data_IF_248735032614
#
_entry.id   IF_248735032614
#
_cell.length_a   1.000
_cell.length_b   1.000
_cell.length_c   1.000
_cell.angle_alpha   90.00
_cell.angle_beta   90.00
_cell.angle_gamma   90.00
#
_symmetry.space_group_name_H-M   'P 1'
#
loop_
_entity.id
_entity.type
_entity.pdbx_description
1 polymer ?
#
# COMPACT_ATOMS: atom_id res chain seq x y z
N UNK A 1 24.65 -9.03 -5.77
CA UNK A 1 23.36 -8.60 -4.80
C UNK A 1 23.79 -8.83 -3.24
N UNK A 2 23.65 -8.20 -1.85
CA UNK A 2 23.71 -8.09 -0.82
C UNK A 2 22.83 -7.95 0.26
N UNK A 3 22.26 -8.77 0.76
CA UNK A 3 21.37 -8.31 1.89
C UNK A 3 21.49 -7.49 2.56
N UNK A 4 21.27 -6.43 3.20
CA UNK A 4 21.65 -5.22 4.00
C UNK A 4 20.39 -5.17 5.39
N UNK A 5 20.44 -6.22 6.29
CA UNK A 5 19.62 -5.95 7.32
C UNK A 5 19.75 -5.07 8.32
N UNK A 6 18.65 -3.88 8.81
CA UNK A 6 18.81 -2.63 9.77
C UNK A 6 17.29 -2.54 10.23
N UNK A 7 17.66 -1.87 11.24
CA UNK A 7 16.59 -1.55 11.95
C UNK A 7 15.48 -0.22 10.97
N UNK A 8 14.55 -0.38 11.46
CA UNK A 8 13.26 -0.29 10.73
C UNK A 8 13.30 1.38 10.70
N UNK A 9 13.64 2.34 11.78
CA UNK A 9 14.17 3.62 11.79
C UNK A 9 15.07 4.16 10.62
N UNK A 10 16.39 3.42 10.71
CA UNK A 10 17.46 3.77 9.74
C UNK A 10 16.56 3.08 7.97
N UNK A 11 15.89 2.04 8.08
CA UNK A 11 15.11 1.75 7.01
C UNK A 11 13.96 3.11 6.66
N UNK A 12 13.69 3.45 7.24
CA UNK A 12 12.50 4.71 6.64
C UNK A 12 13.87 6.02 6.21
N UNK A 13 14.81 6.54 6.83
CA UNK A 13 15.70 7.12 6.42
C UNK A 13 16.55 7.01 5.31
N UNK A 14 16.43 5.70 5.02
CA UNK A 14 17.42 5.26 3.88
C UNK A 14 16.03 5.70 2.44
N UNK A 15 14.87 5.25 2.67
CA UNK A 15 14.05 4.96 1.85
C UNK A 15 13.67 6.46 1.28
N UNK A 16 13.35 7.00 2.53
CA UNK A 16 13.13 8.87 2.54
C UNK A 16 14.04 9.47 1.59
N UNK A 17 14.97 9.18 2.09
CA UNK A 17 16.73 9.85 0.68
C UNK A 17 16.48 9.27 -0.27
N UNK A 18 15.78 7.91 -0.66
CA UNK A 18 16.20 7.50 -1.82
C UNK A 18 17.37 6.57 -2.04
N UNK A 19 17.90 6.27 -0.90
CA UNK A 19 19.23 5.54 -1.09
C UNK A 19 19.32 4.09 -0.45
N UNK A 20 18.42 4.00 -1.82
CA UNK A 20 18.55 2.06 -1.88
C UNK A 20 18.01 1.43 -3.66
N UNK A 21 19.11 0.62 -3.36
CA UNK A 21 18.45 -0.04 -4.89
C UNK A 21 17.36 -0.83 -5.17
N UNK A 22 17.16 -1.62 -4.11
CA UNK A 22 15.47 -2.39 -3.89
C UNK A 22 15.45 -2.80 -2.25
N UNK A 23 14.32 -2.43 -2.27
CA UNK A 23 13.34 -2.57 -0.73
C UNK A 23 12.50 -3.91 -0.86
N UNK A 24 12.39 -4.81 0.44
CA UNK A 24 11.84 -6.06 0.27
C UNK A 24 10.75 -5.05 1.51
N UNK A 25 9.51 -5.55 1.28
CA UNK A 25 8.17 -5.37 2.21
C UNK A 25 6.90 -5.82 2.28
N UNK A 26 5.79 -5.72 2.89
CA UNK A 26 5.09 -6.55 2.64
C UNK A 26 3.76 -6.45 1.32
N UNK A 27 3.39 -7.01 0.54
CA UNK A 27 2.67 -7.12 0.05
C UNK A 27 1.02 -6.52 1.08
N UNK A 28 0.82 -5.28 0.62
CA UNK A 28 -0.60 -4.65 0.96
C UNK A 28 -1.51 -4.30 -0.23
N UNK A 29 -2.73 -3.89 0.44
CA UNK A 29 -3.83 -3.36 -1.27
C UNK A 29 -4.35 -4.18 -1.37
N UNK A 30 -4.21 -5.68 -1.60
CA UNK A 30 -5.19 -6.78 -1.83
C UNK A 30 -6.41 -6.47 -1.59
N UNK A 31 -7.00 -6.14 -0.34
CA UNK A 31 -8.31 -5.76 0.27
C UNK A 31 -9.05 -4.75 -0.85
N UNK A 32 -8.52 -3.82 -0.67
CA UNK A 32 -9.10 -2.59 -1.50
C UNK A 32 -8.05 -1.59 -2.58
N UNK A 33 -7.53 -1.99 -3.83
CA UNK A 33 -7.24 -1.55 -4.46
C UNK A 33 -6.24 -0.35 -4.94
N UNK A 34 -7.76 0.20 -4.61
CA UNK A 34 -8.30 2.09 -4.77
C UNK A 34 -7.71 2.67 -4.11
N UNK A 35 -7.81 1.87 -2.51
CA UNK A 35 -7.51 3.24 -1.36
C UNK A 35 -5.89 2.29 -1.12
N UNK A 36 -5.55 1.46 -1.43
CA UNK A 36 -4.11 1.15 -1.14
C UNK A 36 -3.56 0.71 -2.27
N UNK A 37 -3.19 1.87 -3.31
CA UNK A 37 -2.60 1.22 -4.71
C UNK A 37 -0.82 0.96 -4.85
N UNK A 38 -0.43 1.14 -3.54
CA UNK A 38 0.82 1.57 -3.57
C UNK A 38 1.79 0.91 -4.22
N UNK A 39 1.46 -0.54 -4.46
CA UNK A 39 2.23 -1.74 -5.40
C UNK A 39 1.82 -1.30 -6.85
N UNK A 40 0.92 -0.89 -7.07
CA UNK A 40 0.57 -0.55 -8.68
C UNK A 40 0.67 0.94 -9.38
N UNK A 41 0.85 1.59 -8.24
CA UNK A 41 1.03 3.35 -8.89
C UNK A 41 2.12 3.57 -7.73
N UNK A 42 3.18 4.83 -7.58
CA UNK A 42 3.83 5.74 -7.20
C UNK A 42 2.35 6.66 -6.27
N UNK A 43 1.81 6.06 -5.66
CA UNK A 43 0.86 6.83 -4.82
C UNK A 43 1.42 7.62 -3.58
N UNK A 44 1.82 6.40 -2.73
CA UNK A 44 2.62 7.92 -1.40
C UNK A 44 3.96 7.17 -1.17
N UNK A 45 4.63 7.76 -0.12
CA UNK A 45 6.19 7.41 0.39
C UNK A 45 6.39 5.95 0.73
N UNK A 46 4.96 4.87 1.05
CA UNK A 46 5.27 3.63 1.18
C UNK A 46 5.30 2.94 -0.67
N UNK A 47 5.29 3.70 -1.58
CA UNK A 47 5.81 2.97 -2.87
C UNK A 47 6.85 3.08 -2.89
N UNK A 48 7.99 2.46 -2.04
CA UNK A 48 9.21 1.60 -2.16
C UNK A 48 10.21 1.72 -2.73
N UNK A 49 9.43 1.26 -4.46
CA UNK A 49 9.93 1.52 -6.08
C UNK A 49 10.03 2.65 -6.49
N UNK A 50 9.77 3.38 -5.83
CA UNK A 50 9.37 4.74 -6.72
C UNK A 50 9.08 6.20 -6.01
N UNK A 51 9.84 5.88 -4.69
CA UNK A 51 9.73 7.68 -4.00
C UNK A 51 9.58 8.90 -4.51
N UNK A 52 11.07 8.73 -5.55
CA UNK A 52 11.03 9.98 -6.38
C UNK A 52 9.67 10.63 -7.03
N UNK A 53 9.28 9.34 -7.79
CA UNK A 53 7.88 9.47 -8.73
C UNK A 53 6.79 9.85 -7.76
N UNK A 54 6.19 9.25 -6.98
CA UNK A 54 5.44 9.67 -6.29
C UNK A 54 5.51 10.59 -5.45
N UNK A 55 6.87 11.51 -5.21
CA UNK A 55 7.12 12.32 -4.32
C UNK A 55 6.35 14.04 -5.96
N UNK A 56 6.84 12.98 -6.67
CA UNK A 56 6.20 14.40 -8.22
C UNK A 56 5.07 14.00 -8.17
N UNK A 57 4.22 13.47 -7.98
CA UNK A 57 2.85 13.32 -8.03
C UNK A 57 2.18 13.44 -7.15
N UNK A 58 2.47 13.74 -5.87
CA UNK A 58 2.38 14.47 -4.69
C UNK A 58 2.65 16.07 -4.31
N UNK A 59 3.57 16.27 -4.34
CA UNK A 59 4.49 17.37 -4.38
C UNK A 59 5.30 17.52 -5.57
N UNK A 60 5.20 18.39 -6.98
CA UNK A 60 6.35 18.26 -7.96
C UNK A 60 6.59 19.59 -7.78
N UNK A 61 6.77 20.63 -6.73
CA UNK A 61 7.59 21.35 -6.13
C UNK A 61 8.79 21.31 -6.10
N UNK A 62 8.51 20.21 -5.08
CA UNK A 62 9.68 19.29 -3.99
C UNK A 62 10.01 20.46 -2.85
N UNK A 63 9.00 21.50 -2.46
CA UNK A 63 9.15 22.45 -1.18
C UNK A 63 8.94 21.51 -0.33
N UNK A 64 9.75 21.48 0.92
CA UNK A 64 9.29 20.28 1.90
C UNK A 64 9.32 18.58 1.57
N UNK A 65 9.28 17.88 0.74
CA UNK A 65 9.47 16.75 0.51
C UNK A 65 10.76 16.37 0.52
N UNK A 66 10.29 14.74 1.22
CA UNK A 66 11.38 14.27 1.50
C UNK A 66 12.35 13.66 0.95
N UNK A 67 11.94 13.24 -0.29
CA UNK A 67 12.16 12.66 -1.18
C UNK A 67 12.09 13.76 -2.03
N UNK A 68 13.56 14.32 -3.22
CA UNK A 68 13.34 15.14 -4.21
C UNK A 68 12.03 14.49 -5.55
N UNK A 69 11.75 15.25 -5.68
CA UNK A 69 9.91 15.01 -7.01
C UNK A 69 11.38 14.64 -8.16
N UNK A 70 10.87 13.70 -8.93
CA UNK A 70 11.53 13.65 -10.20
C UNK A 70 10.74 12.86 -11.14
N UNK A 71 10.35 13.48 -12.23
CA UNK A 71 9.62 13.41 -13.83
C UNK A 71 9.10 11.62 -13.80
N UNK A 72 8.14 10.96 -13.80
CA UNK A 72 8.19 9.64 -14.25
C UNK A 72 8.45 9.61 -15.30
N UNK A 73 8.81 7.92 -15.91
CA UNK A 73 8.22 7.62 -17.00
C UNK A 73 6.61 7.86 -17.86
N UNK A 74 6.24 7.30 -18.89
CA UNK A 74 5.23 7.52 -19.81
C UNK A 74 4.16 6.58 -18.52
N UNK A 75 4.64 5.24 -18.54
CA UNK A 75 3.75 4.15 -18.15
C UNK A 75 3.27 4.69 -16.70
N UNK A 76 3.94 4.95 -15.37
CA UNK A 76 3.37 5.52 -14.19
C UNK A 76 3.05 6.96 -14.50
N UNK A 77 3.22 7.89 -15.20
CA UNK A 77 2.57 9.22 -15.42
C UNK A 77 1.28 8.87 -16.02
N UNK A 78 1.05 7.85 -16.96
CA UNK A 78 -0.52 7.42 -17.05
C UNK A 78 -1.28 7.01 -15.66
N UNK A 79 -0.56 6.30 -15.36
CA UNK A 79 -1.41 5.24 -13.69
C UNK A 79 -1.71 6.46 -12.97
N UNK A 80 -0.76 7.83 -13.12
CA UNK A 80 -0.91 9.01 -12.30
C UNK A 80 -1.97 10.15 -13.10
N UNK A 81 -2.88 9.90 -14.25
CA UNK A 81 -3.39 10.74 -14.69
C UNK A 81 -4.63 9.69 -14.35
N UNK A 82 -4.66 8.07 -14.48
CA UNK A 82 -5.71 8.09 -14.34
C UNK A 82 -6.56 7.93 -13.11
N UNK A 83 -5.24 7.72 -12.10
CA UNK A 83 -5.72 7.64 -10.19
C UNK A 83 -6.53 9.70 -10.36
N UNK A 84 -6.18 10.20 -11.24
CA UNK A 84 -6.92 11.73 -10.70
C UNK A 84 -8.14 11.36 -10.80
N UNK A 85 -8.42 10.38 -12.21
CA UNK A 85 -9.75 10.15 -12.73
C UNK A 85 -10.58 9.70 -12.03
N UNK A 86 -10.39 8.70 -10.91
CA UNK A 86 -10.77 7.22 -9.68
C UNK A 86 -11.39 8.32 -8.98
N UNK A 87 -10.14 9.47 -8.34
CA UNK A 87 -10.34 10.57 -7.45
C UNK A 87 -11.36 11.63 -7.95
N UNK A 88 -11.85 11.31 -9.11
CA UNK A 88 -12.51 12.68 -9.65
C UNK A 88 -14.28 12.05 -10.05
N UNK A 89 -14.25 10.75 -9.81
CA UNK A 89 -15.77 10.05 -10.29
C UNK A 89 -15.89 9.43 -8.96
N UNK A 90 -17.38 9.57 -8.67
CA UNK A 90 -18.28 8.44 -7.72
C UNK A 90 -18.62 7.42 -7.91
N UNK A 91 -18.78 6.96 -9.08
CA UNK A 91 -19.54 5.93 -10.24
C UNK A 91 -18.19 4.70 -9.69
N UNK A 92 -18.57 3.74 -8.88
CA UNK A 92 -17.67 2.64 -8.54
C UNK A 92 -17.43 1.86 -9.62
N UNK A 93 -17.95 1.54 -10.97
CA UNK A 93 -17.98 1.07 -12.10
C UNK A 93 -16.65 1.51 -12.99
N UNK A 94 -16.94 3.17 -12.73
CA UNK A 94 -16.40 3.66 -13.57
C UNK A 94 -14.52 3.64 -12.75
N UNK A 95 -14.62 3.58 -11.76
CA UNK A 95 -13.27 3.55 -10.43
C UNK A 95 -12.62 2.21 -11.31
N UNK A 96 -13.40 1.51 -11.20
CA UNK A 96 -13.20 -0.37 -11.16
C UNK A 96 -12.56 -0.34 -12.64
N UNK A 97 -13.04 0.25 -13.40
CA UNK A 97 -12.74 0.37 -15.11
C UNK A 97 -11.64 1.06 -15.00
N UNK A 98 -11.12 1.78 -14.54
CA UNK A 98 -9.66 2.77 -14.76
C UNK A 98 -9.04 2.25 -13.62
N UNK A 99 -8.85 1.85 -12.75
CA UNK A 99 -8.18 1.15 -11.87
C UNK A 99 -7.59 -0.17 -12.27
N UNK A 100 -8.19 -0.75 -13.21
CA UNK A 100 -7.95 -1.97 -14.43
C UNK A 100 -6.58 -1.65 -15.13
N UNK A 101 -7.20 -0.51 -15.99
CA UNK A 101 -5.50 0.25 -16.88
C UNK A 101 -4.65 0.41 -15.80
N UNK A 102 -4.90 0.90 -14.60
CA UNK A 102 -3.67 0.55 -13.99
C UNK A 102 -2.87 -0.51 -13.45
N UNK A 103 -3.84 -1.48 -13.26
CA UNK A 103 -3.35 -2.97 -13.08
C UNK A 103 -2.58 -3.15 -14.81
N UNK A 104 -3.04 -2.96 -15.42
CA UNK A 104 -2.18 -3.59 -16.68
C UNK A 104 -1.34 -2.86 -17.04
N UNK A 105 -1.13 -1.22 -16.59
CA UNK A 105 0.08 -0.76 -16.91
C UNK A 105 1.03 -1.31 -16.08
N UNK A 106 0.92 -1.69 -14.20
CA UNK A 106 1.26 -1.95 -13.80
C UNK A 106 2.31 -3.61 -14.16
N UNK A 107 1.26 -4.37 -14.45
CA UNK A 107 1.79 -5.28 -14.96
C UNK A 107 2.74 -5.56 -16.04
N UNK A 108 2.48 -4.46 -17.46
CA UNK A 108 3.35 -4.42 -18.42
C UNK A 108 4.91 -3.98 -17.95
N UNK A 109 4.87 -3.08 -16.87
CA UNK A 109 5.70 -1.89 -16.49
C UNK A 109 7.16 -2.62 -15.37
N UNK A 110 6.39 -4.01 -14.78
CA UNK A 110 6.63 -4.54 -13.87
C UNK A 110 7.97 -4.54 -12.81
N UNK A 111 7.48 -2.96 -12.02
CA UNK A 111 8.55 -2.29 -10.75
C UNK A 111 8.42 -2.96 -9.43
N UNK A 112 7.54 -3.68 -9.45
CA UNK A 112 7.04 -4.86 -7.83
C UNK A 112 6.79 -6.00 -8.40
N UNK A 113 7.72 -6.67 -7.80
CA UNK A 113 8.27 -7.95 -7.76
C UNK A 113 7.64 -8.77 -6.63
N UNK A 114 6.38 -9.30 -6.92
CA UNK A 114 5.63 -10.01 -5.61
C UNK A 114 6.31 -11.58 -6.06
N UNK A 115 6.58 -11.82 -4.39
CA UNK A 115 7.38 -13.30 -4.65
C UNK A 115 6.18 -14.39 -4.00
N UNK A 116 5.64 -14.16 -3.39
CA UNK A 116 4.72 -15.35 -2.48
C UNK A 116 3.47 -14.75 -1.48
N UNK A 117 2.27 -15.33 -1.65
CA UNK A 117 1.22 -14.92 -0.67
C UNK A 117 1.50 -15.44 0.83
N UNK A 118 1.34 -14.59 1.73
CA UNK A 118 1.68 -15.23 3.16
C UNK A 118 0.32 -16.16 3.70
N UNK A 119 0.65 -17.00 4.64
CA UNK A 119 -0.40 -17.59 5.29
C UNK A 119 -1.70 -17.23 5.56
N UNK A 120 -2.76 -17.41 5.94
CA UNK A 120 -3.39 -16.89 6.91
C UNK A 120 -2.97 -17.19 8.32
N UNK A 121 -3.37 -15.95 9.32
CA UNK A 121 -2.91 -15.92 10.07
C UNK A 121 -3.53 -16.55 11.30
N UNK A 122 -3.28 -16.53 12.27
CA UNK A 122 -4.57 -16.86 13.55
C UNK A 122 -4.60 -16.24 14.39
N UNK A 123 -6.39 -15.60 15.44
CA UNK A 123 -6.02 -15.47 16.52
C UNK A 123 -6.09 -15.92 17.76
N UNK A 124 -6.03 -15.98 18.87
CA UNK A 124 -6.60 -16.30 20.28
C UNK A 124 -7.42 -15.83 21.11
N UNK A 125 -8.68 -16.62 21.03
CA UNK A 125 -9.88 -16.01 21.85
C UNK A 125 -10.03 -16.94 23.00
N UNK A 126 -9.85 -16.70 23.79
CA UNK A 126 -10.25 -17.61 25.38
C UNK A 126 -12.05 -17.89 25.29
N UNK A 127 -12.40 -19.14 25.75
CA UNK A 127 -13.42 -19.94 26.19
C UNK A 127 -14.62 -19.25 26.54
N UNK A 128 -14.51 -17.99 27.37
CA UNK A 128 -15.14 -17.49 27.99
C UNK A 128 -15.44 -16.05 27.42
N UNK A 129 -14.30 -15.44 25.98
CA UNK A 129 -14.07 -14.36 25.60
C UNK A 129 -15.17 -14.62 24.10
N UNK A 130 -16.26 -13.83 24.00
CA UNK A 130 -17.43 -13.63 23.30
C UNK A 130 -17.19 -12.78 22.35
N UNK A 131 -18.26 -13.11 21.41
CA UNK A 131 -18.11 -12.34 20.13
C UNK A 131 -17.31 -11.29 19.51
N UNK A 132 -16.13 -12.11 19.09
CA UNK A 132 -15.30 -12.03 18.26
C UNK A 132 -15.34 -12.64 17.18
N UNK A 133 -15.52 -12.15 16.34
CA UNK A 133 -16.12 -12.35 14.36
C UNK A 133 -14.81 -13.49 14.19
N UNK A 134 -15.13 -14.68 12.97
CA UNK A 134 -14.13 -16.20 12.85
C UNK A 134 -14.89 -15.80 11.46
N UNK A 135 -14.11 -15.67 10.58
CA UNK A 135 -12.72 -15.01 10.40
C UNK A 135 -12.48 -13.30 10.38
N UNK A 136 -11.66 -13.04 10.76
CA UNK A 136 -11.09 -11.79 10.79
C UNK A 136 -9.92 -11.43 9.49
N UNK A 137 -10.28 -10.18 8.62
CA UNK A 137 -9.46 -9.92 7.45
C UNK A 137 -8.28 -9.17 7.86
N UNK A 138 -7.28 -9.11 7.96
CA UNK A 138 -6.57 -8.68 8.48
C UNK A 138 -5.31 -7.82 7.36
N UNK A 139 -5.21 -6.26 7.40
CA UNK A 139 -4.64 -5.58 6.34
C UNK A 139 -4.16 -4.27 7.72
N UNK A 140 -3.14 -3.82 6.86
CA UNK A 140 -2.95 -2.46 7.67
C UNK A 140 -4.19 -1.56 7.42
N UNK A 141 -4.51 -1.43 6.59
CA UNK A 141 -5.54 -0.08 6.18
C UNK A 141 -7.02 -1.43 6.83
N UNK A 142 -7.25 -2.21 7.43
CA UNK A 142 -7.96 -2.74 8.27
C UNK A 142 -7.45 -3.24 9.44
N UNK A 143 -7.07 -2.47 10.65
CA UNK A 143 -6.19 -2.96 11.59
C UNK A 143 -7.14 -3.64 12.60
N UNK A 144 -6.85 -5.02 12.83
CA UNK A 144 -6.89 -5.85 13.87
C UNK A 144 -6.70 -5.35 14.82
N UNK A 145 -7.76 -6.06 16.13
CA UNK A 145 -8.92 -5.98 16.09
C UNK A 145 -9.89 -4.64 16.03
N UNK A 146 -9.29 -3.64 16.13
CA UNK A 146 -9.92 -2.17 15.58
C UNK A 146 -11.81 -2.39 14.88
N UNK A 147 -11.58 -2.70 13.73
CA UNK A 147 -12.72 -2.82 13.10
C UNK A 147 -13.60 -4.11 13.38
N UNK A 148 -13.59 -5.00 14.44
CA UNK A 148 -14.65 -5.69 14.74
C UNK A 148 -15.05 -5.28 15.32
N UNK A 149 -15.17 -4.36 16.24
CA UNK A 149 -16.01 -3.31 17.25
C UNK A 149 -15.39 -4.28 18.30
N UNK A 150 -14.42 -4.01 18.96
CA UNK A 150 -14.10 -4.79 20.57
C UNK A 150 -14.84 -4.06 21.69
N UNK A 151 -15.85 -3.42 21.64
CA UNK A 151 -16.48 -2.17 22.57
C UNK A 151 -17.54 -3.67 22.63
N UNK A 152 -18.07 -4.56 21.82
CA UNK A 152 -19.11 -5.41 21.55
C UNK A 152 -18.56 -6.77 22.49
N UNK A 153 -17.41 -6.94 22.72
CA UNK A 153 -16.89 -7.84 22.97
C UNK A 153 -17.01 -8.35 24.98
N UNK A 154 -17.49 -9.68 24.85
CA UNK A 154 -17.87 -9.85 26.65
C UNK A 154 -17.50 -11.06 27.13
N UNK A 155 -16.90 -10.92 28.61
CA UNK A 155 -16.47 -12.00 29.25
C UNK A 155 -17.41 -12.80 29.90
N UNK A 156 -17.53 -14.38 29.72
CA UNK A 156 -18.94 -14.58 30.46
C UNK A 156 -18.29 -14.77 32.20
N UNK A 157 -19.66 -14.63 33.20
CA UNK A 157 -19.19 -14.66 34.03
C UNK A 157 -19.17 -16.29 34.57
#
# INVERSE_FOLDING_TARGET
MQINSMDRSLLYTRKDSNEHDVSVWGGDGGLDVVLEPRWYFPYSGESLYAEAWQSWFNNPTGEGALTPPEEPPAGPKQQMELYREIQGTGDAAQQEELMKQILDIAADEFYAIGIALGPNGYGIVQNTFHNVPSPIPGSWLYPNPAPTNPEQYWIAQ
#
